data_IF_953580140479
#
_entry.id   IF_953580140479
#
_cell.length_a   1.000
_cell.length_b   1.000
_cell.length_c   1.000
_cell.angle_alpha   90.00
_cell.angle_beta   90.00
_cell.angle_gamma   90.00
#
_symmetry.space_group_name_H-M   'P 1'
#
loop_
_entity.id
_entity.type
_entity.pdbx_description
1 polymer ?
#
# COMPACT_ATOMS: atom_id res chain seq x y z
N UNK A 1 -29.96 13.91 -44.87
CA UNK A 1 -29.31 12.82 -44.39
C UNK A 1 -27.93 12.35 -43.86
N UNK A 2 -27.47 13.36 -43.98
CA UNK A 2 -25.69 12.78 -43.62
C UNK A 2 -25.54 12.77 -42.27
N UNK A 3 -26.13 14.01 -41.39
CA UNK A 3 -26.40 14.66 -39.96
C UNK A 3 -27.18 14.32 -38.88
N UNK A 4 -28.15 13.45 -39.47
CA UNK A 4 -28.85 12.48 -38.45
C UNK A 4 -28.16 11.09 -38.55
N UNK A 5 -27.40 10.24 -39.41
CA UNK A 5 -26.53 9.58 -39.32
C UNK A 5 -25.11 9.81 -38.38
N UNK A 6 -24.78 11.10 -38.32
CA UNK A 6 -23.84 11.28 -37.68
C UNK A 6 -24.36 11.31 -36.29
N UNK A 7 -25.29 11.81 -35.73
CA UNK A 7 -26.26 12.01 -34.57
C UNK A 7 -26.41 10.42 -33.72
N UNK A 8 -26.76 9.52 -34.59
CA UNK A 8 -27.01 8.27 -34.35
C UNK A 8 -25.88 7.84 -33.92
N UNK A 9 -24.52 7.60 -34.51
CA UNK A 9 -23.38 7.10 -34.47
C UNK A 9 -22.81 7.24 -32.97
N UNK A 10 -22.62 9.02 -33.19
CA UNK A 10 -22.26 9.33 -31.97
C UNK A 10 -23.55 8.85 -30.54
N UNK A 11 -24.64 8.98 -30.97
CA UNK A 11 -24.96 8.57 -29.44
C UNK A 11 -24.93 6.97 -28.84
N UNK A 12 -24.69 6.43 -30.22
CA UNK A 12 -24.17 4.86 -30.17
C UNK A 12 -22.97 5.05 -29.17
N UNK A 13 -21.77 5.65 -29.64
CA UNK A 13 -20.51 5.29 -29.12
C UNK A 13 -20.70 6.07 -27.74
N UNK A 14 -21.79 7.15 -27.16
CA UNK A 14 -21.53 7.93 -26.19
C UNK A 14 -22.45 6.63 -25.20
N UNK A 15 -23.17 6.02 -25.38
CA UNK A 15 -24.00 4.68 -24.82
C UNK A 15 -23.17 4.09 -24.33
N UNK A 16 -22.09 3.40 -25.56
CA UNK A 16 -21.05 2.18 -25.16
C UNK A 16 -19.87 3.14 -24.39
N UNK A 17 -19.97 4.40 -24.23
CA UNK A 17 -18.23 4.40 -23.35
C UNK A 17 -19.41 4.41 -21.92
N UNK A 18 -20.28 5.35 -21.89
CA UNK A 18 -21.31 5.04 -20.72
C UNK A 18 -21.18 3.55 -19.84
N UNK A 19 -21.56 2.76 -20.94
CA UNK A 19 -21.44 0.98 -20.13
C UNK A 19 -19.97 0.66 -19.96
N UNK A 20 -18.81 1.03 -20.62
CA UNK A 20 -17.58 0.78 -19.96
C UNK A 20 -17.07 1.38 -18.84
N UNK A 21 -17.58 2.65 -18.83
CA UNK A 21 -17.25 3.28 -16.99
C UNK A 21 -18.33 2.93 -16.10
N UNK A 22 -19.42 2.02 -16.26
CA UNK A 22 -20.03 1.52 -15.27
C UNK A 22 -19.41 0.20 -15.25
N UNK A 23 -18.75 -0.62 -16.35
CA UNK A 23 -17.92 -1.71 -15.86
C UNK A 23 -16.71 -1.12 -15.32
N UNK A 24 -16.11 -0.14 -15.40
CA UNK A 24 -15.03 0.14 -14.84
C UNK A 24 -15.32 0.48 -13.36
N UNK A 25 -16.30 1.14 -12.62
CA UNK A 25 -16.93 0.90 -11.83
C UNK A 25 -16.75 0.03 -10.55
N UNK A 26 -17.64 -0.89 -11.54
CA UNK A 26 -18.07 -2.50 -10.83
C UNK A 26 -16.45 -3.27 -10.73
N UNK A 27 -15.64 -3.16 -11.58
CA UNK A 27 -14.43 -3.48 -11.16
C UNK A 27 -13.44 -3.13 -10.20
N UNK A 28 -13.72 -1.94 -10.42
CA UNK A 28 -12.84 -1.35 -9.55
C UNK A 28 -13.75 -1.30 -7.98
N UNK A 29 -15.02 -1.54 -7.38
CA UNK A 29 -15.74 -1.94 -6.04
C UNK A 29 -14.95 -3.66 -6.07
N UNK A 30 -15.10 -4.43 -6.91
CA UNK A 30 -14.34 -5.82 -6.97
C UNK A 30 -12.85 -5.68 -6.38
N UNK A 31 -12.19 -5.29 -7.19
CA UNK A 31 -10.67 -4.56 -6.74
C UNK A 31 -10.21 -4.34 -5.47
N UNK A 32 -11.22 -3.34 -4.94
CA UNK A 32 -10.93 -3.25 -3.44
C UNK A 32 -12.17 -4.08 -2.28
N UNK A 33 -12.61 -4.84 -2.78
CA UNK A 33 -12.98 -5.73 -2.23
C UNK A 33 -12.17 -6.78 -1.92
N UNK A 34 -11.34 -7.58 -2.82
CA UNK A 34 -10.15 -8.05 -2.80
C UNK A 34 -9.38 -8.03 -2.49
N UNK A 35 -8.77 -7.13 -2.15
CA UNK A 35 -7.94 -6.11 -1.75
C UNK A 35 -8.18 -6.24 -0.40
N UNK A 36 -8.70 -5.71 0.26
CA UNK A 36 -9.15 -5.93 1.59
C UNK A 36 -9.07 -7.43 2.62
N UNK A 37 -10.19 -8.41 1.53
CA UNK A 37 -9.76 -9.32 1.60
C UNK A 37 -8.62 -10.19 1.72
N UNK A 38 -7.65 -10.07 0.60
CA UNK A 38 -6.25 -10.50 0.55
C UNK A 38 -5.48 -9.45 1.79
N UNK A 39 -6.20 -8.18 2.27
CA UNK A 39 -5.31 -7.83 3.31
C UNK A 39 -5.68 -8.51 4.72
N UNK A 40 -7.06 -9.10 5.03
CA UNK A 40 -7.42 -9.52 6.26
C UNK A 40 -6.51 -11.03 6.29
N UNK A 41 -6.46 -11.79 5.36
CA UNK A 41 -5.79 -12.81 5.17
C UNK A 41 -4.34 -12.44 5.66
N UNK A 42 -3.60 -11.91 4.80
CA UNK A 42 -2.22 -11.65 5.67
C UNK A 42 -2.08 -10.97 7.13
N UNK A 43 -3.00 -10.07 7.44
CA UNK A 43 -2.91 -9.82 8.55
C UNK A 43 -3.73 -11.10 9.84
N UNK A 44 -4.52 -12.15 9.51
CA UNK A 44 -4.10 -13.21 10.09
C UNK A 44 -3.29 -14.04 10.05
N UNK A 45 -2.81 -14.28 8.93
CA UNK A 45 -1.23 -15.28 8.95
C UNK A 45 -0.02 -14.72 9.61
N UNK A 46 -0.24 -13.14 10.14
CA UNK A 46 0.64 -12.70 10.92
C UNK A 46 0.46 -12.33 12.28
N UNK A 47 -0.29 -12.89 13.12
CA UNK A 47 -0.88 -12.90 14.25
C UNK A 47 -1.60 -11.60 14.96
N UNK A 48 -2.14 -10.83 13.92
CA UNK A 48 -2.55 -9.86 14.40
C UNK A 48 -3.97 -9.61 14.38
N UNK A 49 -4.24 -9.66 15.56
CA UNK A 49 -5.67 -8.48 16.05
C UNK A 49 -5.46 -7.03 15.93
N UNK A 50 -6.03 -6.20 14.92
CA UNK A 50 -6.20 -5.14 15.26
C UNK A 50 -7.38 -4.18 15.38
N UNK A 51 -7.74 -3.18 15.98
CA UNK A 51 -8.88 -2.64 16.29
C UNK A 51 -9.18 -1.77 15.04
N UNK A 52 -10.22 -2.81 14.44
CA UNK A 52 -11.38 -1.29 13.57
C UNK A 52 -11.17 -0.17 13.22
N UNK A 53 -10.34 0.62 12.87
CA UNK A 53 -10.08 1.86 11.69
C UNK A 53 -9.24 1.70 10.63
N UNK A 54 -9.67 1.80 9.49
CA UNK A 54 -9.58 1.41 7.98
C UNK A 54 -8.56 2.34 7.66
N UNK A 55 -8.10 3.53 8.14
CA UNK A 55 -6.48 4.12 8.30
C UNK A 55 -5.83 3.99 8.72
N UNK A 56 -5.91 2.51 9.80
CA UNK A 56 -4.75 2.25 10.85
C UNK A 56 -4.45 1.14 9.87
N UNK A 57 -5.40 0.37 8.73
CA UNK A 57 -5.06 -1.03 8.31
C UNK A 57 -4.28 -0.83 7.20
N UNK A 58 -3.94 -0.11 6.04
CA UNK A 58 -2.59 -0.05 5.31
C UNK A 58 -1.68 0.68 5.75
N UNK A 59 -1.42 1.67 7.08
CA UNK A 59 -0.46 1.85 7.74
C UNK A 59 0.17 0.74 8.40
N UNK A 60 -0.54 -0.20 9.36
CA UNK A 60 -0.08 -0.92 9.76
C UNK A 60 0.39 -2.29 9.07
N UNK A 61 0.33 -2.73 7.93
CA UNK A 61 0.34 -3.41 6.81
C UNK A 61 2.04 -3.08 6.40
N UNK A 62 1.87 -1.83 6.19
CA UNK A 62 3.33 -1.14 5.73
C UNK A 62 4.31 -1.12 6.59
N UNK A 63 3.81 -0.45 7.91
CA UNK A 63 4.79 -0.48 9.00
C UNK A 63 5.44 -2.00 9.74
N UNK A 64 4.33 -2.76 9.06
CA UNK A 64 4.69 -4.52 9.78
C UNK A 64 5.64 -5.13 8.49
N UNK A 65 5.49 -5.09 7.17
CA UNK A 65 6.50 -5.22 5.89
C UNK A 65 7.71 -4.48 6.26
N UNK A 66 8.25 -3.97 6.46
CA UNK A 66 9.50 -2.84 7.23
C UNK A 66 9.92 -3.52 8.26
N UNK A 67 9.10 -3.54 9.37
CA UNK A 67 9.55 -4.30 10.55
C UNK A 67 10.12 -6.05 10.27
N UNK A 68 9.39 -6.51 9.34
CA UNK A 68 9.95 -7.61 8.80
C UNK A 68 11.39 -7.77 7.79
N UNK A 69 11.20 -6.85 7.02
CA UNK A 69 11.94 -6.39 6.38
C UNK A 69 13.58 -6.30 6.95
N UNK A 70 13.08 -5.31 7.74
CA UNK A 70 14.44 -5.19 9.55
C UNK A 70 14.80 -6.37 10.20
N UNK A 71 13.94 -7.19 10.51
CA UNK A 71 14.31 -8.50 11.43
C UNK A 71 14.93 -9.44 10.39
N UNK A 72 14.46 -9.69 9.14
CA UNK A 72 14.87 -10.66 8.31
C UNK A 72 16.37 -10.61 7.86
N UNK A 73 16.73 -8.90 7.62
CA UNK A 73 17.61 -8.71 6.91
C UNK A 73 18.75 -8.06 8.13
N UNK A 74 19.68 -8.92 9.11
CA UNK A 74 20.81 -8.04 9.71
C UNK A 74 21.38 -7.04 9.44
N UNK A 75 21.29 -6.33 8.01
CA UNK A 75 21.94 -5.40 7.58
C UNK A 75 21.25 -4.09 7.41
N UNK A 76 21.21 -2.83 7.05
CA UNK A 76 20.53 -1.85 6.51
C UNK A 76 19.95 -2.09 5.65
N UNK A 77 18.46 -1.56 5.45
CA UNK A 77 18.02 -1.65 4.19
C UNK A 77 17.10 -0.42 3.66
N UNK A 78 17.76 -0.11 2.01
CA UNK A 78 17.49 1.03 1.43
C UNK A 78 15.46 0.88 1.59
N UNK A 79 15.43 2.11 1.46
CA UNK A 79 13.97 3.11 1.24
C UNK A 79 13.46 2.36 -0.09
N UNK A 80 14.18 2.09 -1.13
CA UNK A 80 13.52 1.75 -2.08
C UNK A 80 13.39 0.18 -2.03
N UNK A 81 14.07 -0.42 -1.13
CA UNK A 81 13.96 -2.25 -1.18
C UNK A 81 12.52 -2.30 -0.18
N UNK A 82 12.50 -1.79 1.18
CA UNK A 82 11.10 -1.71 1.73
C UNK A 82 10.07 -1.22 1.36
N UNK A 83 10.61 0.05 0.13
CA UNK A 83 9.14 0.54 -0.29
C UNK A 83 8.70 -0.78 -1.28
N UNK A 84 9.58 -1.70 -2.37
CA UNK A 84 8.88 -2.29 -2.86
C UNK A 84 8.26 -3.66 -2.04
N UNK A 85 9.09 -4.11 -0.94
CA UNK A 85 8.40 -4.97 0.10
C UNK A 85 7.01 -4.33 0.26
N UNK A 86 6.78 -3.54 0.87
CA UNK A 86 5.70 -2.98 1.64
C UNK A 86 4.89 -2.91 0.01
N UNK A 87 5.02 -3.13 -1.09
CA UNK A 87 3.73 -2.54 -1.87
C UNK A 87 3.54 -3.86 -2.43
N UNK A 88 4.17 -5.46 -2.09
CA UNK A 88 3.58 -6.55 -2.26
C UNK A 88 2.38 -7.04 -1.27
N UNK A 89 2.32 -6.17 0.23
CA UNK A 89 1.26 -6.34 1.21
C UNK A 89 0.18 -5.04 0.77
N UNK A 90 0.73 -4.52 0.08
CA UNK A 90 -0.56 -3.10 0.10
C UNK A 90 0.04 -2.29 -1.36
N UNK A 91 -0.52 -3.19 -2.42
CA UNK A 91 -0.42 -2.51 -3.94
C UNK A 91 -0.82 -1.08 -4.51
N UNK A 92 -1.28 -0.36 -3.73
CA UNK A 92 -1.89 1.29 -4.15
C UNK A 92 -0.94 2.10 -2.78
N UNK A 93 -0.09 1.45 -2.53
CA UNK A 93 0.49 2.14 -1.39
C UNK A 93 1.67 3.58 -2.49
N UNK A 94 0.98 4.44 -2.24
CA UNK A 94 2.10 5.58 -2.46
C UNK A 94 3.72 5.98 -2.04
N UNK A 95 4.54 5.98 -2.40
CA UNK A 95 5.50 6.34 -2.33
C UNK A 95 6.07 7.71 -1.00
N UNK A 96 5.50 8.76 -1.28
CA UNK A 96 5.29 9.49 -0.95
C UNK A 96 4.07 9.60 1.33
N UNK A 97 3.27 8.77 0.73
CA UNK A 97 2.80 7.88 1.78
C UNK A 97 3.36 6.80 2.50
N UNK A 98 4.37 6.30 2.22
CA UNK A 98 5.36 5.53 2.83
C UNK A 98 6.26 5.76 3.01
N UNK A 99 6.93 6.96 2.92
CA UNK A 99 7.92 8.20 3.54
C UNK A 99 7.31 8.79 4.77
N UNK A 100 6.18 8.95 4.73
CA UNK A 100 5.22 9.66 5.76
C UNK A 100 5.02 8.73 7.19
N UNK A 101 5.15 6.94 6.73
CA UNK A 101 5.20 5.93 7.62
C UNK A 101 6.21 6.22 8.09
N UNK A 102 7.56 5.95 7.45
CA UNK A 102 8.77 5.46 7.46
C UNK A 102 9.23 6.47 9.06
N UNK A 103 8.54 8.08 8.57
CA UNK A 103 9.15 9.02 9.52
C UNK A 103 8.50 8.82 10.92
N UNK A 104 7.38 8.69 10.50
CA UNK A 104 6.14 7.99 12.04
C UNK A 104 6.75 6.69 12.40
N UNK A 105 7.82 5.98 12.47
CA UNK A 105 7.88 4.92 12.84
C UNK A 105 9.31 5.74 13.41
N UNK A 106 10.36 5.97 12.40
CA UNK A 106 11.52 7.01 13.53
C UNK A 106 10.98 7.38 14.47
N UNK A 107 10.20 8.02 14.66
CA UNK A 107 9.69 9.39 15.82
C UNK A 107 9.38 8.16 16.66
N UNK A 108 8.50 7.50 16.40
CA UNK A 108 7.98 6.05 17.67
C UNK A 108 9.46 5.79 18.22
N UNK A 109 10.31 5.64 17.82
CA UNK A 109 11.49 5.29 17.76
C UNK A 109 11.80 3.55 17.02
N UNK A 110 10.86 2.97 16.48
CA UNK A 110 10.69 1.58 16.21
C UNK A 110 12.02 0.91 15.11
N UNK A 111 12.89 2.20 14.23
CA UNK A 111 13.33 2.59 13.40
C UNK A 111 14.65 3.60 13.45
N UNK A 112 15.40 3.42 12.74
CA UNK A 112 16.49 4.21 12.94
C UNK A 112 17.11 4.68 11.78
N UNK A 113 17.72 5.91 11.14
CA UNK A 113 17.96 6.12 10.25
C UNK A 113 20.01 5.31 10.04
N UNK A 114 20.27 4.29 8.86
CA UNK A 114 21.70 4.18 9.01
C UNK A 114 22.66 4.92 9.18
N UNK A 115 23.44 5.09 10.21
CA UNK A 115 25.00 5.45 10.29
C UNK A 115 26.15 5.38 8.55
N UNK A 116 25.59 3.98 8.58
CA UNK A 116 26.46 3.90 7.37
C UNK A 116 26.11 4.23 5.55
N UNK A 117 24.67 4.08 5.55
CA UNK A 117 24.37 4.38 4.24
C UNK A 117 23.13 5.05 4.19
N UNK A 118 23.40 6.49 3.52
CA UNK A 118 21.90 7.30 2.82
C UNK A 118 20.82 6.37 2.66
N UNK A 119 19.53 7.29 2.89
CA UNK A 119 18.27 6.54 2.69
C UNK A 119 18.32 4.90 3.26
N UNK A 120 18.93 4.55 4.03
CA UNK A 120 18.76 3.06 4.45
C UNK A 120 18.29 3.05 5.90
N UNK A 121 17.53 2.64 6.93
CA UNK A 121 17.36 1.99 7.76
C UNK A 121 17.37 0.81 8.58
N UNK A 122 17.40 0.98 9.65
CA UNK A 122 17.81 -0.20 10.30
C UNK A 122 17.13 0.05 12.40
N UNK A 123 16.79 -1.61 12.52
CA UNK A 123 16.38 -1.60 14.12
C UNK A 123 16.94 -0.73 15.22
N UNK A 124 16.59 0.15 15.56
CA UNK A 124 17.32 0.84 16.99
C UNK A 124 18.31 -0.99 17.70
N UNK A 125 19.21 -0.30 18.05
CA UNK A 125 20.08 -1.19 19.07
C UNK A 125 19.27 -1.43 20.09
N UNK A 126 19.09 -2.98 20.30
CA UNK A 126 18.47 -3.46 21.70
C UNK A 126 19.29 -2.68 23.06
N UNK A 127 18.71 -2.19 23.47
CA UNK A 127 18.98 -1.58 24.77
C UNK A 127 18.22 -1.85 25.54
N UNK A 128 17.44 -3.31 25.70
CA UNK A 128 16.86 -3.64 26.89
C UNK A 128 17.79 -4.28 27.94
N UNK A 129 18.54 -3.65 28.60
CA UNK A 129 19.58 -3.49 30.21
C UNK A 129 19.27 -2.95 31.17
N UNK A 130 18.57 -3.34 32.07
CA UNK A 130 18.46 -2.73 33.27
C UNK A 130 17.79 -4.45 33.79
#
# INVERSE_FOLDING_TARGET
MTDDNLTFFEKRLQSELEDIERRIKELNIEKEALARQLSKARAEREGLQFSTRKNSMNRVLAENSVMKSLREKKDAVSTAALYRNARLTHYDLKENTFRTYLNRMKDKGLIKPSRRFRAHWVLPDNTKGK
#
